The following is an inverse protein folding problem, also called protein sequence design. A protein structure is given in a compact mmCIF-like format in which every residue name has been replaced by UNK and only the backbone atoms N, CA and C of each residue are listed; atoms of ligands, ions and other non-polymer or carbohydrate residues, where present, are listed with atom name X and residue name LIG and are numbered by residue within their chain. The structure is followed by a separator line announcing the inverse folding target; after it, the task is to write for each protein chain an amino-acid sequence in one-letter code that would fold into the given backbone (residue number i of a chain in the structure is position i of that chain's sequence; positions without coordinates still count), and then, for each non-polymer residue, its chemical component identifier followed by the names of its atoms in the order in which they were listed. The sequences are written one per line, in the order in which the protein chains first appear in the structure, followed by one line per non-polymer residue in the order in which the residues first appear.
data_IF_679796165709
#
_entry.id   IF_679796165709
#
_cell.length_a   1.000
_cell.length_b   1.000
_cell.length_c   1.000
_cell.angle_alpha   90.00
_cell.angle_beta   90.00
_cell.angle_gamma   90.00
#
_symmetry.space_group_name_H-M   'P 1'
#
loop_
_entity.id
_entity.type
_entity.pdbx_description
1 polymer ?
#
# COMPACT_ATOMS: atom_id res chain seq x y z
N UNK A 1 12.56 11.26 25.00
CA UNK A 1 12.20 12.37 25.51
C UNK A 1 13.55 13.47 24.47
N UNK A 2 14.84 13.18 25.20
CA UNK A 2 16.52 13.59 24.74
C UNK A 2 16.01 14.05 23.20
N UNK A 3 15.73 13.11 21.99
CA UNK A 3 16.09 12.80 20.87
C UNK A 3 15.39 14.05 20.27
N UNK A 4 13.52 14.09 20.36
CA UNK A 4 12.88 15.26 20.19
C UNK A 4 13.08 16.31 20.46
N UNK A 5 13.16 16.70 21.33
CA UNK A 5 13.87 18.19 22.06
C UNK A 5 14.93 18.60 21.58
N UNK A 6 16.01 17.70 21.35
CA UNK A 6 17.37 18.05 20.67
C UNK A 6 16.74 18.44 19.04
N UNK A 7 16.09 17.90 18.32
CA UNK A 7 15.45 17.79 16.87
C UNK A 7 14.83 19.17 16.95
N UNK A 8 13.20 19.50 18.26
CA UNK A 8 12.83 20.90 18.06
C UNK A 8 13.86 21.96 18.20
N UNK A 9 14.63 21.84 18.75
CA UNK A 9 15.52 23.02 18.94
C UNK A 9 15.95 22.80 17.77
N UNK A 10 16.83 22.35 17.73
CA UNK A 10 17.54 22.27 16.10
C UNK A 10 16.66 22.82 15.21
N UNK A 11 15.83 22.29 14.94
CA UNK A 11 14.50 22.43 13.84
C UNK A 11 13.95 24.39 14.43
N UNK A 12 13.98 24.60 15.57
CA UNK A 12 13.33 26.10 16.02
C UNK A 12 14.75 27.20 15.76
N UNK A 13 16.13 26.91 16.21
CA UNK A 13 17.52 27.63 15.34
C UNK A 13 17.67 28.16 13.70
N UNK A 14 16.94 26.62 13.00
CA UNK A 14 17.12 27.00 11.69
C UNK A 14 16.12 27.61 10.93
N UNK A 15 14.90 27.74 12.02
CA UNK A 15 13.86 28.42 11.59
C UNK A 15 14.13 30.11 11.09
N UNK A 16 13.57 30.48 10.08
CA UNK A 16 14.47 31.72 9.98
C UNK A 16 12.33 32.54 9.46
N UNK A 17 12.90 33.76 10.80
CA UNK A 17 11.51 34.72 11.39
C UNK A 17 10.45 35.20 10.58
N UNK A 18 11.70 35.40 8.98
CA UNK A 18 10.48 36.14 8.23
C UNK A 18 9.89 35.30 7.29
N UNK A 19 9.15 34.43 8.04
CA UNK A 19 8.36 33.66 6.81
C UNK A 19 6.89 33.48 7.99
N UNK A 20 6.33 34.33 8.39
CA UNK A 20 5.09 34.39 8.77
C UNK A 20 4.03 34.69 7.87
N UNK A 21 3.46 34.01 7.70
CA UNK A 21 2.50 34.01 6.50
C UNK A 21 2.73 32.76 5.15
N UNK A 22 3.87 32.10 5.01
CA UNK A 22 4.13 30.56 4.41
C UNK A 22 3.30 29.72 5.35
N UNK A 23 2.60 28.46 4.27
CA UNK A 23 2.08 27.36 4.91
C UNK A 23 3.24 26.11 5.35
N UNK A 24 4.41 26.48 5.00
CA UNK A 24 5.13 25.20 5.70
C UNK A 24 7.06 26.71 5.94
N UNK A 25 7.28 26.45 7.01
CA UNK A 25 8.55 27.09 7.13
C UNK A 25 9.64 26.64 6.39
N UNK A 26 9.54 25.82 6.19
CA UNK A 26 11.06 25.05 5.79
C UNK A 26 10.53 24.68 4.09
N UNK A 27 11.16 25.27 2.87
CA UNK A 27 10.86 24.90 1.74
C UNK A 27 11.18 23.61 1.04
N UNK A 28 12.44 22.75 1.39
CA UNK A 28 12.90 21.75 1.24
C UNK A 28 11.80 20.73 1.74
N UNK A 29 10.86 20.46 2.73
CA UNK A 29 9.98 19.88 3.10
C UNK A 29 8.98 19.78 2.32
N UNK A 30 8.52 21.09 1.44
CA UNK A 30 7.15 21.38 0.75
C UNK A 30 7.15 19.93 -0.35
N UNK A 31 8.12 19.88 -1.27
CA UNK A 31 8.75 19.05 -1.76
C UNK A 31 7.82 17.31 -1.60
N UNK A 32 8.47 16.25 -0.35
CA UNK A 32 7.88 15.05 0.15
C UNK A 32 6.55 15.48 0.53
N UNK A 33 6.42 16.37 1.19
CA UNK A 33 4.61 16.55 2.29
C UNK A 33 4.11 16.29 0.83
N UNK A 34 4.10 17.11 -0.31
CA UNK A 34 2.92 17.49 -1.49
C UNK A 34 3.18 16.31 -2.20
N UNK A 35 4.38 15.62 -2.56
CA UNK A 35 4.39 14.23 -2.84
C UNK A 35 3.38 12.81 -1.84
N UNK A 36 3.55 13.19 -0.34
CA UNK A 36 2.85 11.95 0.18
C UNK A 36 1.59 12.53 0.45
N UNK A 37 1.26 13.46 0.16
CA UNK A 37 -0.18 14.21 0.00
C UNK A 37 -0.64 13.13 -1.39
N UNK A 38 -0.32 13.64 -2.44
CA UNK A 38 -1.12 13.29 -3.72
C UNK A 38 -0.75 11.96 -3.88
N UNK A 39 0.14 11.06 -3.16
CA UNK A 39 0.46 9.73 -3.41
C UNK A 39 -1.19 8.99 -2.64
N UNK A 40 -0.96 9.34 -1.41
CA UNK A 40 -2.13 9.00 -0.37
C UNK A 40 -3.90 9.23 -0.75
N UNK A 41 -3.48 10.44 -1.19
CA UNK A 41 -5.00 11.08 -1.13
C UNK A 41 -5.64 10.35 -2.46
N UNK A 42 -4.45 10.76 -3.58
CA UNK A 42 -4.59 10.14 -5.24
C UNK A 42 -5.27 8.95 -5.10
N UNK A 43 -4.68 7.64 -4.21
CA UNK A 43 -4.78 6.43 -4.79
C UNK A 43 -6.20 6.13 -3.50
N UNK A 44 -6.37 7.21 -2.56
CA UNK A 44 -7.63 7.10 -2.02
C UNK A 44 -9.30 7.39 -2.21
N UNK A 45 -8.92 8.30 -3.32
CA UNK A 45 -9.42 9.04 -4.65
C UNK A 45 -10.17 7.93 -5.89
N UNK A 46 -8.84 6.83 -5.83
CA UNK A 46 -9.13 6.10 -7.08
C UNK A 46 -9.90 4.95 -6.27
N UNK A 47 -9.47 4.42 -5.43
CA UNK A 47 -10.46 3.13 -4.42
C UNK A 47 -11.95 3.95 -4.66
N UNK A 48 -12.22 5.01 -4.26
CA UNK A 48 -13.08 5.16 -3.81
C UNK A 48 -14.13 5.28 -5.25
N UNK A 49 -13.38 6.06 -6.24
CA UNK A 49 -13.85 6.36 -7.93
C UNK A 49 -14.33 4.86 -8.03
N UNK A 50 -13.82 4.07 -8.22
CA UNK A 50 -13.57 2.30 -8.11
C UNK A 50 -14.84 1.65 -7.62
N UNK A 51 -15.14 2.18 -6.16
CA UNK A 51 -16.26 1.50 -5.48
C UNK A 51 -17.51 2.29 -6.18
N UNK A 52 -17.43 3.31 -6.78
CA UNK A 52 -18.88 4.02 -7.23
C UNK A 52 -18.94 3.50 -8.66
N UNK A 53 -18.51 3.07 -9.18
CA UNK A 53 -18.83 2.62 -10.76
C UNK A 53 -18.41 1.08 -10.75
N UNK A 54 -18.98 0.58 -9.78
CA UNK A 54 -19.01 -1.21 -10.12
C UNK A 54 -17.72 -1.74 -10.30
N UNK A 55 -16.70 -1.67 -9.96
CA UNK A 55 -15.32 -1.98 -9.66
C UNK A 55 -14.74 -2.07 -10.81
N UNK A 56 -14.92 -1.39 -11.43
CA UNK A 56 -14.05 -1.30 -12.57
C UNK A 56 -12.57 -0.82 -12.52
N UNK A 57 -11.58 -1.54 -13.31
CA UNK A 57 -10.24 -1.04 -13.46
C UNK A 57 -10.19 0.11 -13.98
N UNK A 58 -10.58 0.32 -14.79
CA UNK A 58 -10.32 1.51 -15.76
C UNK A 58 -10.83 2.86 -14.89
N UNK A 59 -12.53 2.90 -14.36
CA UNK A 59 -12.18 4.08 -12.99
C UNK A 59 -11.39 4.41 -11.98
N UNK A 60 -10.37 3.04 -11.85
CA UNK A 60 -9.12 3.41 -10.48
C UNK A 60 -8.63 3.92 -10.84
N UNK A 61 -8.17 3.87 -12.36
CA UNK A 61 -7.19 4.83 -13.06
C UNK A 61 -7.53 6.97 -13.41
N UNK A 62 -8.46 6.63 -13.81
CA UNK A 62 -9.32 7.57 -14.07
C UNK A 62 -9.03 8.17 -12.82
N UNK A 63 -9.83 7.55 -11.78
CA UNK A 63 -9.96 8.03 -10.60
C UNK A 63 -8.75 8.76 -10.12
N UNK A 64 -7.54 7.73 -10.15
CA UNK A 64 -5.95 7.85 -9.55
C UNK A 64 -5.66 9.32 -10.61
N UNK A 65 -5.88 9.26 -11.79
CA UNK A 65 -5.12 10.89 -12.29
C UNK A 65 -6.02 11.62 -11.77
N UNK A 66 -7.30 12.09 -11.46
CA UNK A 66 -8.26 13.15 -11.04
C UNK A 66 -7.89 13.59 -9.35
N UNK A 67 -7.70 12.55 -9.00
CA UNK A 67 -7.37 12.34 -7.94
C UNK A 67 -5.87 13.28 -7.76
N UNK A 68 -4.96 12.84 -8.32
CA UNK A 68 -3.95 13.25 -7.81
C UNK A 68 -3.48 14.54 -8.43
N UNK A 69 -4.61 14.79 -9.49
CA UNK A 69 -4.48 16.31 -10.36
C UNK A 69 -5.37 17.27 -9.00
N UNK A 70 -6.08 17.33 -8.64
CA UNK A 70 -7.24 17.89 -7.85
C UNK A 70 -6.32 17.95 -6.43
N UNK A 71 -5.49 17.20 -6.08
CA UNK A 71 -4.97 17.17 -4.52
C UNK A 71 -3.16 17.68 -5.15
N UNK A 72 -2.64 17.60 -6.22
CA UNK A 72 -1.54 18.63 -6.36
C UNK A 72 -2.05 20.26 -6.86
N UNK A 73 -3.12 20.17 -7.14
CA UNK A 73 -3.51 21.76 -7.04
C UNK A 73 -3.96 22.24 -5.81
N UNK A 74 -4.78 21.55 -4.81
CA UNK A 74 -5.03 22.24 -3.42
C UNK A 74 -3.82 22.58 -2.85
N UNK A 75 -2.74 21.65 -3.19
CA UNK A 75 -1.49 21.78 -2.42
C UNK A 75 -0.78 22.83 -2.70
N UNK A 76 -0.93 23.29 -3.85
CA UNK A 76 -0.27 24.34 -4.59
C UNK A 76 -1.04 25.19 -3.97
N UNK A 77 -2.00 25.83 -4.21
CA UNK A 77 -2.91 26.61 -3.65
C UNK A 77 -2.44 27.28 -2.12
N UNK A 78 -2.24 25.85 -1.49
CA UNK A 78 -2.04 26.02 -0.23
C UNK A 78 -0.90 26.53 0.48
N UNK A 79 0.33 26.44 -0.55
CA UNK A 79 1.90 26.93 -0.50
C UNK A 79 1.85 28.14 -0.70
N UNK A 80 1.27 28.31 -1.38
CA UNK A 80 1.50 29.73 -2.62
C UNK A 80 0.10 31.26 -1.83
N UNK A 81 -0.50 30.36 -0.84
CA UNK A 81 -2.18 31.47 -0.82
C UNK A 81 -2.61 31.89 -2.37
N UNK A 82 -2.67 31.25 -3.23
CA UNK A 82 -2.69 32.05 -4.52
C UNK A 82 -3.26 31.14 -5.48
N UNK A 83 -4.11 31.29 -5.87
CA UNK A 83 -5.28 30.37 -7.38
C UNK A 83 -4.43 29.77 -8.38
N UNK A 84 -3.83 31.40 -8.52
CA UNK A 84 -3.06 31.10 -10.10
C UNK A 84 -1.93 30.22 -9.84
N UNK A 85 -1.27 29.55 -8.94
CA UNK A 85 -0.51 28.79 -8.48
C UNK A 85 -0.84 27.23 -9.04
N UNK A 86 -1.84 26.74 -9.77
CA UNK A 86 -2.27 25.92 -9.97
C UNK A 86 -1.25 25.59 -11.50
N UNK A 87 -0.84 26.25 -12.15
CA UNK A 87 -0.49 26.47 -12.88
C UNK A 87 1.06 26.70 -13.39
N UNK A 88 1.74 26.94 -12.37
CA UNK A 88 2.93 27.48 -12.23
C UNK A 88 4.38 25.96 -12.16
N UNK A 89 3.44 24.49 -11.76
CA UNK A 89 4.59 23.86 -11.84
C UNK A 89 3.94 21.91 -12.35
N UNK A 90 3.03 22.31 -13.55
CA UNK A 90 2.82 21.16 -14.78
C UNK A 90 3.77 20.47 -14.40
N UNK A 91 5.12 20.35 -14.83
CA UNK A 91 5.68 19.43 -14.59
C UNK A 91 6.52 18.96 -13.03
N UNK A 92 5.96 19.09 -12.25
CA UNK A 92 5.75 18.42 -11.40
C UNK A 92 4.94 17.11 -10.69
N UNK A 93 3.67 17.85 -11.47
CA UNK A 93 2.73 16.90 -11.65
C UNK A 93 2.87 16.05 -12.22
N UNK A 94 3.36 16.22 -13.56
CA UNK A 94 3.66 14.72 -14.54
C UNK A 94 4.66 13.57 -13.82
N UNK A 95 5.32 14.31 -13.43
CA UNK A 95 6.48 13.90 -12.55
C UNK A 95 5.98 12.76 -11.41
N UNK A 96 4.78 13.55 -10.58
CA UNK A 96 4.30 13.13 -9.86
C UNK A 96 3.72 11.54 -9.99
N UNK A 97 2.79 12.22 -11.04
CA UNK A 97 1.68 11.20 -11.76
C UNK A 97 2.37 9.53 -12.20
N UNK A 98 3.79 10.45 -12.66
CA UNK A 98 4.53 8.89 -13.69
C UNK A 98 4.87 8.19 -12.75
N UNK A 99 5.38 8.59 -11.72
CA UNK A 99 6.10 8.01 -10.36
C UNK A 99 5.10 7.21 -9.87
N UNK A 100 4.05 7.71 -9.71
CA UNK A 100 2.41 6.98 -9.17
C UNK A 100 2.25 5.50 -9.92
N UNK A 101 1.76 5.91 -11.14
CA UNK A 101 1.71 4.92 -11.76
C UNK A 101 2.00 3.92 -12.19
N UNK A 102 3.90 4.16 -12.06
CA UNK A 102 5.02 3.39 -12.22
C UNK A 102 4.87 2.40 -11.26
N UNK A 103 4.95 3.48 -9.62
CA UNK A 103 4.84 2.18 -8.39
C UNK A 103 3.34 1.09 -8.55
N UNK A 104 2.28 1.88 -8.83
CA UNK A 104 1.30 1.10 -8.95
C UNK A 104 1.32 0.01 -9.70
N UNK A 105 1.87 -0.05 -11.00
CA UNK A 105 2.12 -1.10 -12.03
C UNK A 105 2.70 -2.10 -11.79
N UNK A 106 3.90 -1.52 -10.78
CA UNK A 106 5.11 -2.29 -10.86
C UNK A 106 4.62 -3.51 -9.65
N UNK A 107 3.83 -2.65 -8.90
CA UNK A 107 3.28 -4.09 -7.71
C UNK A 107 2.11 -4.83 -8.40
N UNK A 108 1.24 -4.36 -9.44
CA UNK A 108 -0.12 -5.28 -10.21
C UNK A 108 1.00 -6.48 -10.64
N UNK A 109 2.05 -6.16 -11.14
CA UNK A 109 2.95 -7.38 -11.72
C UNK A 109 3.49 -7.52 -11.26
N UNK A 110 3.48 -7.87 -9.66
CA UNK A 110 4.15 -8.43 -8.59
C UNK A 110 5.81 -8.52 -9.21
N UNK A 111 6.49 -7.78 -9.67
CA UNK A 111 7.91 -7.65 -9.97
C UNK A 111 9.00 -7.69 -8.96
N UNK A 112 8.28 -7.96 -7.70
CA UNK A 112 8.62 -8.49 -6.34
C UNK A 112 8.81 -9.80 -5.98
N UNK A 113 7.77 -10.64 -6.58
CA UNK A 113 7.42 -11.87 -6.01
C UNK A 113 6.70 -11.76 -4.52
N UNK A 114 5.88 -11.12 -4.73
CA UNK A 114 5.08 -11.13 -3.06
C UNK A 114 4.15 -11.61 -3.22
N UNK A 115 3.35 -12.27 -3.89
CA UNK A 115 1.87 -12.81 -4.25
C UNK A 115 2.23 -14.06 -4.74
N UNK A 116 3.26 -14.33 -5.22
CA UNK A 116 3.94 -15.89 -5.27
C UNK A 116 4.88 -16.41 -4.31
N UNK A 117 4.95 -15.91 -3.45
CA UNK A 117 5.97 -16.24 -2.15
C UNK A 117 5.47 -17.10 -1.33
N UNK A 118 5.79 -18.29 -1.41
CA UNK A 118 5.98 -19.91 -0.38
C UNK A 118 7.11 -19.58 0.34
N UNK A 119 6.87 -19.89 1.97
CA UNK A 119 7.94 -20.31 2.69
C UNK A 119 8.34 -21.64 2.32
N UNK A 120 10.04 -21.78 2.33
CA UNK A 120 10.11 -23.71 2.34
C UNK A 120 10.26 -24.14 3.61
N UNK A 121 9.71 -25.39 2.75
CA UNK A 121 8.82 -26.26 4.08
C UNK A 121 10.33 -26.36 5.53
N UNK A 122 11.01 -26.32 5.32
CA UNK A 122 12.70 -26.33 6.24
C UNK A 122 13.04 -25.40 7.11
N UNK A 123 12.16 -24.12 6.27
CA UNK A 123 11.79 -22.99 7.51
C UNK A 123 10.67 -22.67 8.32
N UNK A 124 9.83 -23.66 8.20
CA UNK A 124 8.18 -22.91 8.84
C UNK A 124 8.88 -23.86 10.35
N UNK A 125 8.46 -23.03 11.37
CA UNK A 125 8.80 -23.30 13.11
C UNK A 125 7.33 -24.04 12.93
N UNK A 126 6.25 -23.12 12.55
CA UNK A 126 4.27 -23.23 12.64
C UNK A 126 3.56 -22.81 12.08
N UNK A 127 2.95 -22.97 11.49
CA UNK A 127 1.72 -22.48 10.78
C UNK A 127 0.00 -22.20 11.46
N UNK A 128 -0.78 -21.19 11.02
CA UNK A 128 -2.31 -21.26 11.49
C UNK A 128 -3.02 -20.73 10.03
N UNK A 129 -3.93 -21.69 9.83
CA UNK A 129 -4.28 -21.69 8.27
C UNK A 129 -5.90 -19.89 8.47
N UNK A 130 -5.66 -19.79 9.64
CA UNK A 130 -6.72 -19.15 9.66
C UNK A 130 -6.53 -17.56 10.29
N UNK A 131 -5.57 -16.98 10.32
CA UNK A 131 -5.35 -15.71 10.66
C UNK A 131 -4.73 -15.59 11.85
N UNK A 132 -4.58 -14.52 12.36
CA UNK A 132 -2.99 -14.62 13.52
C UNK A 132 -4.54 -14.31 14.29
N UNK A 133 -4.55 -15.29 15.71
CA UNK A 133 -5.28 -15.50 16.55
C UNK A 133 -4.79 -15.11 18.15
N UNK A 134 -3.15 -15.29 18.01
CA UNK A 134 -2.24 -14.60 18.65
C UNK A 134 -1.24 -16.30 18.58
N UNK A 135 -0.38 -16.33 19.66
CA UNK A 135 0.16 -17.84 19.64
C UNK A 135 -0.12 -19.09 19.79
N UNK A 136 -1.18 -19.29 20.38
CA UNK A 136 -1.51 -20.13 20.92
C UNK A 136 -2.19 -21.14 19.68
N UNK A 137 -2.53 -20.12 18.21
CA UNK A 137 -3.21 -20.90 17.17
C UNK A 137 -2.38 -21.27 16.68
N UNK A 138 -0.90 -21.06 16.96
CA UNK A 138 -0.04 -21.63 15.81
C UNK A 138 0.40 -22.96 15.87
N UNK A 139 0.53 -23.88 14.74
CA UNK A 139 0.35 -25.15 14.96
C UNK A 139 2.13 -26.05 14.39
N UNK A 140 2.51 -26.58 15.47
CA UNK A 140 3.80 -26.72 14.90
C UNK A 140 3.76 -28.23 14.77
N UNK A 141 2.57 -29.02 14.61
CA UNK A 141 2.76 -30.52 13.68
C UNK A 141 3.54 -30.62 12.48
N UNK A 142 4.17 -31.33 12.23
CA UNK A 142 4.96 -31.27 10.47
C UNK A 142 3.45 -31.47 9.79
N UNK A 143 1.96 -32.41 9.87
CA UNK A 143 1.01 -32.40 9.22
C UNK A 143 0.14 -31.56 9.11
N UNK A 144 0.46 -30.54 9.87
CA UNK A 144 -0.27 -29.20 10.07
C UNK A 144 0.20 -28.36 9.11
N UNK A 145 1.22 -27.72 9.36
CA UNK A 145 2.77 -26.85 8.19
C UNK A 145 2.52 -27.58 7.27
N UNK A 146 2.20 -28.79 6.17
CA UNK A 146 2.49 -28.83 5.30
C UNK A 146 0.99 -28.96 4.34
N UNK A 147 -0.43 -29.10 5.27
CA UNK A 147 -1.62 -28.71 5.19
C UNK A 147 -1.91 -26.94 4.77
N UNK A 148 -1.14 -26.30 5.92
CA UNK A 148 -1.17 -24.80 5.32
C UNK A 148 -0.07 -24.67 4.42
N UNK A 149 0.75 -24.89 4.12
CA UNK A 149 1.31 -24.71 3.12
C UNK A 149 0.71 -25.21 1.78
N UNK A 150 0.24 -25.94 1.47
CA UNK A 150 -0.68 -26.37 0.31
C UNK A 150 -1.95 -25.67 0.40
N UNK A 151 -2.27 -25.58 1.47
CA UNK A 151 -3.27 -24.07 0.95
C UNK A 151 -2.61 -23.06 0.41
N UNK A 152 -1.81 -22.77 0.77
CA UNK A 152 -1.21 -21.38 0.60
C UNK A 152 -0.58 -21.27 -1.12
N UNK A 153 0.17 -23.03 -1.28
CA UNK A 153 0.29 -23.24 -2.79
C UNK A 153 -0.71 -23.34 -4.13
N UNK A 154 -2.54 -23.65 -3.38
CA UNK A 154 -3.24 -23.63 -4.05
C UNK A 154 -3.78 -22.56 -4.18
N UNK A 155 -3.45 -21.38 -3.07
CA UNK A 155 -3.70 -19.75 -3.43
C UNK A 155 -2.77 -19.40 -4.62
N UNK A 156 -1.70 -19.52 -4.37
CA UNK A 156 -1.08 -19.09 -5.55
C UNK A 156 -1.51 -19.31 -6.84
N UNK A 157 -1.62 -20.46 -6.95
CA UNK A 157 -2.34 -21.83 -8.29
C UNK A 157 -2.94 -20.60 -8.74
N UNK A 158 -4.13 -20.16 -7.94
CA UNK A 158 -5.35 -19.57 -8.25
C UNK A 158 -5.23 -18.37 -8.76
N UNK A 159 -4.12 -17.45 -8.08
CA UNK A 159 -4.02 -16.06 -9.43
C UNK A 159 -3.54 -16.02 -10.46
N UNK A 160 -3.15 -17.51 -10.99
CA UNK A 160 -3.26 -17.80 -12.63
C UNK A 160 -4.01 -18.06 -13.26
N UNK A 161 -5.66 -18.19 -12.58
CA UNK A 161 -6.46 -18.91 -12.77
C UNK A 161 -8.17 -17.87 -12.85
N UNK A 162 -7.82 -16.76 -14.60
CA UNK A 162 -8.54 -15.76 -14.36
C UNK A 162 -9.90 -16.32 -14.76
N UNK A 163 -10.67 -16.71 -13.66
CA UNK A 163 -12.51 -17.31 -14.57
C UNK A 163 -13.27 -15.90 -13.11
N UNK A 164 -13.23 -14.48 -13.53
CA UNK A 164 -14.12 -13.76 -13.30
C UNK A 164 -14.96 -13.68 -12.42
N UNK A 165 -16.12 -15.08 -12.34
CA UNK A 165 -17.12 -15.31 -12.38
C UNK A 165 -16.79 -16.39 -10.84
N UNK A 166 -15.79 -17.11 -10.70
CA UNK A 166 -15.68 -17.82 -9.86
C UNK A 166 -15.75 -17.42 -8.15
N UNK A 167 -16.82 -17.84 -7.33
CA UNK A 167 -16.94 -17.40 -5.99
C UNK A 167 -15.59 -17.37 -5.28
N UNK A 168 -14.88 -16.41 -4.74
CA UNK A 168 -13.26 -16.50 -4.69
C UNK A 168 -13.68 -16.69 -3.06
N UNK A 169 -12.82 -17.09 -2.29
CA UNK A 169 -13.06 -17.45 -0.92
C UNK A 169 -11.61 -16.81 -0.76
N UNK A 170 -11.51 -15.59 0.54
CA UNK A 170 -10.17 -15.25 0.80
C UNK A 170 -9.86 -16.33 2.36
N UNK A 171 -8.45 -16.59 2.35
CA UNK A 171 -8.14 -17.65 3.22
C UNK A 171 -6.75 -16.34 3.59
N UNK A 172 -6.93 -16.73 4.89
CA UNK A 172 -5.43 -15.75 5.39
C UNK A 172 -4.69 -17.23 6.31
N UNK A 173 -2.99 -17.26 5.96
CA UNK A 173 -2.11 -18.20 6.06
C UNK A 173 -1.60 -17.58 6.99
N UNK A 174 -0.80 -17.89 8.28
CA UNK A 174 -0.06 -17.47 8.93
C UNK A 174 1.23 -18.69 9.00
N UNK A 175 2.44 -17.88 8.80
CA UNK A 175 3.77 -18.73 9.04
C UNK A 175 4.39 -18.13 10.62
N UNK A 176 4.92 -18.89 11.30
CA UNK A 176 5.93 -18.83 12.26
C UNK A 176 7.11 -19.27 11.58
N UNK A 177 8.46 -18.60 11.15
CA UNK A 177 9.68 -19.14 10.70
C UNK A 177 10.71 -19.35 11.88
N UNK A 178 11.66 -20.45 11.36
CA UNK A 178 12.57 -20.88 12.68
C UNK A 178 13.19 -19.34 13.02
N UNK A 179 13.46 -18.75 12.13
CA UNK A 179 14.41 -17.04 12.62
C UNK A 179 13.54 -16.28 13.39
N UNK A 180 12.31 -16.66 13.90
CA UNK A 180 11.24 -16.29 14.88
C UNK A 180 10.65 -15.28 14.07
N UNK A 181 10.48 -14.88 12.82
CA UNK A 181 9.72 -14.25 12.14
C UNK A 181 8.13 -14.59 11.59
N UNK A 182 7.00 -13.96 12.35
CA UNK A 182 6.33 -14.22 11.90
C UNK A 182 5.46 -13.90 10.76
N UNK A 183 5.27 -14.10 9.29
CA UNK A 183 4.57 -13.84 7.93
C UNK A 183 2.97 -13.94 7.92
N UNK A 184 1.88 -13.44 7.40
CA UNK A 184 0.58 -13.79 7.20
C UNK A 184 0.22 -13.15 6.04
N UNK A 185 -0.54 -14.05 5.19
CA UNK A 185 -0.93 -13.63 3.75
C UNK A 185 -2.13 -14.44 3.79
N UNK A 186 -2.89 -13.55 3.09
CA UNK A 186 -4.18 -13.52 2.48
C UNK A 186 -4.02 -14.08 1.04
N UNK A 187 -5.35 -15.54 0.74
CA UNK A 187 -4.95 -16.23 -0.29
C UNK A 187 -6.44 -16.52 -0.96
N UNK A 188 -6.73 -15.94 -2.33
CA UNK A 188 -8.13 -16.06 -2.39
C UNK A 188 -7.91 -17.56 -3.72
N UNK A 189 -9.03 -18.24 -2.81
CA UNK A 189 -9.30 -19.80 -3.68
C UNK A 189 -10.08 -20.02 -4.32
N UNK A 190 -10.81 -20.30 -5.51
CA UNK A 190 -11.84 -20.64 -5.88
C UNK A 190 -12.97 -21.60 -4.65
N UNK A 191 -14.05 -21.15 -4.38
CA UNK A 191 -14.99 -21.21 -4.07
C UNK A 191 -15.40 -22.89 -4.49
N UNK A 192 -15.18 -23.97 -3.79
CA UNK A 192 -16.16 -24.76 -4.01
C UNK A 192 -17.67 -24.87 -4.14
N UNK A 193 -18.21 -24.97 -5.18
CA UNK A 193 -19.55 -24.80 -5.66
C UNK A 193 -20.14 -26.30 -4.85
N UNK A 194 -20.30 -26.47 -3.52
CA UNK A 194 -21.22 -27.31 -2.67
C UNK A 194 -22.68 -27.59 -3.88
N UNK A 195 -22.48 -29.25 -4.75
CA UNK A 195 -23.62 -29.82 -4.97
C UNK A 195 -24.15 -30.48 -4.45
#
# INVERSE_FOLDING_TARGET
AIVITALALFLFRIRKSERAGTALAFNPIKLPVKIIICVVMGTAFAEIFKMLVYESELWFWVGLVLGTVIFHCVVEIIYAFDFRAIFRKPLQLVIILAVLCAGLLTMQADVFGYDEWLPDEGSIAAAAPMGYVGESALLSEPENIAAARQLAALGVESLNNTDENAQKECITVTFKLKNGKVKSRSYELPGTDEV
#
